data_IF_784121414313
#
_entry.id   IF_784121414313
#
_cell.length_a   1.000
_cell.length_b   1.000
_cell.length_c   1.000
_cell.angle_alpha   90.00
_cell.angle_beta   90.00
_cell.angle_gamma   90.00
#
_symmetry.space_group_name_H-M   'P 1'
#
loop_
_entity.id
_entity.type
_entity.pdbx_description
1 polymer ?
#
# COMPACT_ATOMS: atom_id res chain seq x y z
N UNK A 1 -0.98 9.04 -0.36
CA UNK A 1 -0.89 9.77 0.26
C UNK A 1 -0.80 10.75 -0.85
N UNK A 2 -0.02 11.02 -1.52
CA UNK A 2 -0.17 11.98 -2.44
C UNK A 2 -1.41 12.19 -3.70
N UNK A 3 -2.21 11.10 -3.84
CA UNK A 3 -3.28 11.47 -4.34
C UNK A 3 -3.93 11.74 -3.13
N UNK A 4 -4.66 11.43 -2.54
CA UNK A 4 -4.96 12.25 -0.92
C UNK A 4 -5.19 13.70 -1.21
N UNK A 5 -3.75 13.84 -0.89
CA UNK A 5 -3.26 14.99 -1.03
C UNK A 5 -3.52 16.12 -2.17
N UNK A 6 -3.17 15.66 -3.60
CA UNK A 6 -3.86 16.11 -4.24
C UNK A 6 -5.05 16.45 -4.81
N UNK A 7 -5.61 15.57 -4.23
CA UNK A 7 -7.51 16.11 -4.22
C UNK A 7 -8.08 17.04 -3.14
N UNK A 8 -7.25 17.82 -2.88
CA UNK A 8 -7.48 18.74 -2.06
C UNK A 8 -8.58 19.08 -1.08
N UNK A 9 -9.13 20.02 -0.16
CA UNK A 9 -10.39 19.95 0.54
C UNK A 9 -11.75 20.49 -0.58
N UNK A 10 -12.51 19.36 -0.27
CA UNK A 10 -13.94 19.38 -1.15
C UNK A 10 -14.89 20.92 -0.17
N UNK A 11 -15.18 21.72 -0.89
CA UNK A 11 -16.26 22.62 0.07
C UNK A 11 -17.71 22.06 -0.60
N UNK A 12 -18.54 21.54 0.01
CA UNK A 12 -19.82 21.61 0.41
C UNK A 12 -20.43 21.42 1.76
N UNK A 13 -21.46 21.62 1.22
CA UNK A 13 -22.32 22.14 2.98
C UNK A 13 -22.00 20.86 3.31
N UNK A 14 -22.53 19.33 2.75
CA UNK A 14 -22.13 18.17 3.80
C UNK A 14 -20.80 17.83 4.10
N UNK A 15 -19.82 18.00 3.47
CA UNK A 15 -18.58 18.60 4.37
C UNK A 15 -18.28 19.23 4.82
N UNK A 16 -18.55 20.48 5.09
CA UNK A 16 -18.48 21.91 6.52
C UNK A 16 -19.20 20.81 7.52
N UNK A 17 -20.15 19.91 7.72
CA UNK A 17 -20.18 18.95 8.77
C UNK A 17 -21.31 20.38 10.11
N UNK A 18 -21.32 21.54 9.41
CA UNK A 18 -21.90 22.60 10.33
C UNK A 18 -22.99 21.92 11.84
N UNK A 19 -23.68 21.48 10.85
CA UNK A 19 -25.43 21.28 11.50
C UNK A 19 -24.56 20.01 12.56
N UNK A 20 -23.58 19.27 12.29
CA UNK A 20 -23.41 17.61 13.03
C UNK A 20 -22.56 18.33 13.86
N UNK A 21 -21.83 19.54 13.90
CA UNK A 21 -20.36 20.46 14.88
C UNK A 21 -21.71 21.32 15.96
N UNK A 22 -22.73 21.98 15.65
CA UNK A 22 -23.79 22.31 16.72
C UNK A 22 -24.36 21.54 17.21
N UNK A 23 -24.58 20.28 16.81
CA UNK A 23 -25.35 19.46 17.44
C UNK A 23 -24.77 18.60 18.81
N UNK A 24 -23.28 18.25 18.09
CA UNK A 24 -22.63 17.43 18.87
C UNK A 24 -22.13 18.46 20.60
N UNK A 25 -21.83 19.93 20.36
CA UNK A 25 -21.38 20.60 20.88
C UNK A 25 -20.13 20.50 21.54
N UNK A 26 -19.47 21.56 22.77
CA UNK A 26 -18.08 21.23 23.25
C UNK A 26 -18.55 20.20 23.92
N UNK A 27 -17.22 19.37 23.82
CA UNK A 27 -16.62 18.02 24.62
C UNK A 27 -17.49 16.63 23.59
N UNK A 28 -18.40 16.78 23.14
CA UNK A 28 -19.41 15.84 23.00
C UNK A 28 -18.66 14.70 21.84
N UNK A 29 -18.92 13.67 21.39
CA UNK A 29 -17.97 12.58 20.22
C UNK A 29 -18.92 12.80 18.78
N UNK A 30 -18.23 12.77 18.10
CA UNK A 30 -18.77 12.46 16.65
C UNK A 30 -18.54 11.70 16.40
N UNK A 31 -17.85 10.25 16.78
CA UNK A 31 -17.71 8.55 16.57
C UNK A 31 -18.95 8.28 16.35
N UNK A 32 -20.48 8.20 16.96
CA UNK A 32 -21.70 7.75 16.68
C UNK A 32 -22.44 8.64 16.10
N UNK A 33 -22.02 9.41 15.77
CA UNK A 33 -22.57 10.21 14.31
C UNK A 33 -22.62 9.65 12.88
N UNK A 34 -24.28 9.29 12.68
CA UNK A 34 -23.86 9.07 11.11
C UNK A 34 -23.30 9.51 10.01
N UNK A 35 -23.18 11.09 10.44
CA UNK A 35 -22.46 11.55 9.37
C UNK A 35 -20.95 10.87 9.38
N UNK A 36 -20.31 10.62 10.09
CA UNK A 36 -19.15 10.32 10.53
C UNK A 36 -19.10 8.28 9.92
N UNK A 37 -19.97 7.81 10.05
CA UNK A 37 -20.48 6.80 9.71
C UNK A 37 -20.55 6.34 7.89
N UNK A 38 -21.07 7.28 7.21
CA UNK A 38 -21.33 7.25 6.05
C UNK A 38 -20.11 7.82 5.20
N UNK A 39 -19.01 8.06 6.20
CA UNK A 39 -17.77 9.23 5.40
C UNK A 39 -16.55 8.33 6.04
N UNK A 40 -16.68 7.80 7.28
CA UNK A 40 -15.10 7.02 7.71
C UNK A 40 -14.25 6.73 6.43
N UNK A 41 -14.84 5.64 5.54
CA UNK A 41 -14.36 4.68 4.73
C UNK A 41 -13.97 5.78 3.23
N UNK A 42 -14.77 6.58 3.31
CA UNK A 42 -14.11 7.67 2.09
C UNK A 42 -13.30 8.92 2.48
N UNK A 43 -13.17 9.66 3.72
CA UNK A 43 -12.32 10.84 3.58
C UNK A 43 -11.05 10.12 4.13
N UNK A 44 -11.30 9.25 5.31
CA UNK A 44 -9.94 8.12 5.77
C UNK A 44 -9.17 8.00 4.79
N UNK A 45 -8.13 8.43 5.05
CA UNK A 45 -6.80 7.25 4.08
C UNK A 45 -6.28 6.20 5.06
N UNK A 46 -6.69 5.11 5.16
CA UNK A 46 -6.21 3.89 5.63
C UNK A 46 -4.84 3.37 4.97
N UNK A 47 -3.34 3.94 4.79
CA UNK A 47 -2.63 3.14 3.92
C UNK A 47 -2.26 1.77 4.82
N UNK A 48 -1.99 0.56 3.45
CA UNK A 48 -1.88 -0.58 3.79
C UNK A 48 -1.10 -1.29 4.28
N UNK A 49 0.07 -0.14 4.11
CA UNK A 49 1.34 -0.81 5.13
C UNK A 49 2.25 -0.13 5.92
N UNK A 50 1.59 1.47 6.63
CA UNK A 50 1.49 1.97 7.78
C UNK A 50 0.99 1.11 9.17
N UNK A 51 1.59 0.63 9.53
CA UNK A 51 1.12 0.38 10.75
C UNK A 51 0.72 1.16 11.89
N UNK A 52 -0.16 1.52 12.62
CA UNK A 52 -1.11 2.77 13.47
C UNK A 52 -1.33 1.90 15.03
N UNK A 53 -1.39 0.67 14.65
CA UNK A 53 -1.57 0.00 16.01
C UNK A 53 -0.67 0.44 17.50
N UNK A 54 -1.23 0.32 18.13
CA UNK A 54 -0.86 0.36 19.85
C UNK A 54 0.33 -0.33 20.05
N UNK A 55 1.30 0.24 20.51
CA UNK A 55 2.69 -0.20 20.65
C UNK A 55 2.93 -1.74 20.92
N UNK A 56 2.05 -2.27 22.41
CA UNK A 56 1.77 -3.43 22.71
C UNK A 56 1.52 -4.40 21.76
N UNK A 57 0.57 -3.98 20.77
CA UNK A 57 0.26 -4.73 19.63
C UNK A 57 1.15 -5.18 18.22
N UNK A 58 1.95 -3.98 18.37
CA UNK A 58 3.20 -4.15 17.61
C UNK A 58 4.04 -5.13 18.02
N UNK A 59 4.15 -4.78 19.52
CA UNK A 59 4.82 -5.65 20.17
C UNK A 59 4.95 -7.12 19.80
N UNK A 60 3.58 -7.79 20.37
CA UNK A 60 3.26 -8.95 20.31
C UNK A 60 2.98 -9.42 18.79
N UNK A 61 3.31 -8.72 18.02
CA UNK A 61 3.59 -9.05 16.23
C UNK A 61 5.00 -9.11 15.81
N UNK A 62 5.93 -9.28 16.75
CA UNK A 62 7.27 -9.28 16.70
C UNK A 62 7.89 -8.24 15.72
N UNK A 63 7.23 -6.47 16.13
CA UNK A 63 8.08 -5.77 16.00
C UNK A 63 8.28 -5.50 14.20
N UNK A 64 7.18 -5.36 13.47
CA UNK A 64 7.30 -5.81 12.07
C UNK A 64 7.89 -4.36 11.22
N UNK A 65 9.12 -4.43 10.75
CA UNK A 65 9.28 -2.86 9.73
C UNK A 65 8.26 -2.79 8.67
N UNK A 66 8.54 -1.62 8.18
CA UNK A 66 7.49 -1.57 7.24
C UNK A 66 8.05 -2.11 6.11
N UNK A 67 9.40 -2.48 5.96
CA UNK A 67 10.00 -3.02 4.41
C UNK A 67 9.16 -4.73 4.53
N UNK A 68 9.45 -5.08 5.40
CA UNK A 68 8.98 -6.41 6.10
C UNK A 68 7.68 -6.59 5.10
N UNK A 69 6.61 -5.77 5.85
CA UNK A 69 4.97 -5.44 5.52
C UNK A 69 5.18 -5.52 3.85
N UNK A 70 5.71 -4.31 3.61
CA UNK A 70 6.04 -3.73 1.94
C UNK A 70 6.23 -5.42 0.73
N UNK A 71 7.34 -6.56 1.27
CA UNK A 71 7.54 -7.48 0.98
C UNK A 71 6.57 -8.63 0.88
N UNK A 72 6.12 -8.45 2.09
CA UNK A 72 4.84 -9.10 2.70
C UNK A 72 3.57 -8.92 1.30
N UNK A 73 3.14 -8.08 1.37
CA UNK A 73 2.46 -7.64 0.39
C UNK A 73 2.99 -7.71 -1.23
N UNK A 74 3.82 -7.51 -1.37
CA UNK A 74 4.63 -7.67 -2.86
C UNK A 74 4.03 -9.33 -2.73
N UNK A 75 4.91 -10.22 -2.31
CA UNK A 75 4.52 -11.80 -2.77
C UNK A 75 3.02 -12.17 -2.69
N UNK A 76 2.53 -11.07 -1.68
CA UNK A 76 0.80 -11.68 -2.24
C UNK A 76 0.04 -11.25 -3.38
N UNK A 77 0.55 -10.14 -3.84
CA UNK A 77 0.57 -9.69 -5.40
C UNK A 77 0.52 -10.61 -6.12
N UNK A 78 2.03 -11.26 -6.31
CA UNK A 78 2.45 -11.51 -7.65
C UNK A 78 1.88 -13.08 -7.41
N UNK A 79 1.34 -13.49 -5.86
CA UNK A 79 0.98 -15.05 -6.05
C UNK A 79 0.07 -15.28 -6.52
N UNK A 80 -0.91 -13.92 -6.96
CA UNK A 80 -2.09 -14.20 -7.76
C UNK A 80 -2.33 -14.20 -8.94
N UNK A 81 -2.78 -14.72 -10.09
CA UNK A 81 -3.17 -14.46 -11.19
C UNK A 81 -3.35 -12.87 -11.42
N UNK A 82 -2.70 -12.67 -12.25
CA UNK A 82 -2.53 -11.32 -13.38
C UNK A 82 -3.97 -11.26 -14.26
N UNK A 83 -4.68 -10.18 -13.93
CA UNK A 83 -5.66 -10.54 -15.01
C UNK A 83 -5.37 -9.73 -15.96
N UNK A 84 -4.10 -9.01 -16.29
CA UNK A 84 -3.90 -8.34 -17.32
C UNK A 84 -2.78 -8.75 -18.09
N UNK A 85 -3.59 -9.86 -18.68
CA UNK A 85 -2.57 -10.76 -20.01
C UNK A 85 -3.40 -10.29 -21.39
N UNK A 86 -2.12 -10.39 -22.06
CA UNK A 86 -2.67 -10.35 -23.78
C UNK A 86 -3.24 -11.33 -24.40
N UNK A 87 -3.99 -11.59 -25.22
CA UNK A 87 -4.27 -12.85 -25.74
C UNK A 87 -2.82 -13.08 -26.59
N UNK A 88 -2.57 -14.70 -26.55
CA UNK A 88 -1.68 -15.79 -27.08
C UNK A 88 -1.14 -15.01 -28.32
N UNK A 89 -2.03 -14.73 -29.34
CA UNK A 89 -1.78 -14.13 -30.53
C UNK A 89 -0.77 -12.72 -30.74
N UNK A 90 -1.47 -11.88 -29.97
CA UNK A 90 -1.03 -10.61 -29.83
C UNK A 90 0.83 -10.93 -29.31
N UNK A 91 0.50 -11.63 -28.12
CA UNK A 91 1.89 -11.90 -27.19
C UNK A 91 2.77 -12.66 -28.10
N UNK A 92 2.73 -13.08 -29.12
CA UNK A 92 3.70 -13.63 -30.16
C UNK A 92 3.86 -12.53 -31.36
N UNK A 93 3.03 -12.11 -31.89
CA UNK A 93 3.55 -10.80 -32.14
C UNK A 93 4.36 -9.36 -31.57
N UNK A 94 4.06 -9.73 -30.74
CA UNK A 94 4.85 -8.14 -29.64
C UNK A 94 6.21 -9.01 -30.00
N UNK A 95 6.41 -10.69 -29.57
CA UNK A 95 7.70 -11.05 -29.12
C UNK A 95 8.76 -11.27 -30.85
N UNK A 96 7.99 -11.57 -31.90
CA UNK A 96 8.41 -10.96 -33.39
C UNK A 96 8.62 -10.03 -33.68
N UNK A 97 8.49 -8.79 -33.04
CA UNK A 97 8.72 -7.51 -33.34
C UNK A 97 10.27 -7.30 -32.86
N UNK A 98 10.26 -7.54 -30.95
CA UNK A 98 11.08 -6.87 -30.11
C UNK A 98 11.79 -8.11 -30.03
N UNK A 99 12.89 -8.33 -30.58
CA UNK A 99 13.95 -9.02 -30.35
C UNK A 99 14.75 -9.01 -29.06
N UNK A 100 14.85 -9.98 -28.19
CA UNK A 100 15.03 -10.50 -26.68
C UNK A 100 14.13 -9.98 -25.47
N UNK A 101 12.97 -9.80 -25.88
CA UNK A 101 12.00 -9.73 -24.73
C UNK A 101 12.16 -10.63 -23.91
N UNK A 102 12.22 -10.20 -22.43
CA UNK A 102 12.05 -11.49 -21.86
C UNK A 102 10.80 -11.67 -21.45
N UNK A 103 10.40 -13.15 -20.62
CA UNK A 103 9.06 -13.49 -20.73
C UNK A 103 8.34 -12.48 -19.28
N UNK A 104 7.35 -12.14 -19.40
CA UNK A 104 6.85 -11.02 -18.11
C UNK A 104 6.25 -11.99 -17.36
N UNK A 105 6.35 -12.94 -17.09
CA UNK A 105 5.94 -13.56 -16.03
C UNK A 105 6.42 -13.32 -14.56
N UNK A 106 5.63 -12.95 -13.91
CA UNK A 106 5.41 -12.65 -12.27
C UNK A 106 5.49 -13.36 -11.63
N UNK A 107 6.87 -14.24 -11.63
CA UNK A 107 7.66 -14.87 -10.33
C UNK A 107 7.93 -14.39 -9.29
N UNK A 108 7.53 -14.91 -8.01
CA UNK A 108 7.86 -14.79 -6.58
C UNK A 108 9.02 -15.20 -6.88
N UNK A 109 9.81 -14.15 -6.12
CA UNK A 109 11.41 -14.53 -6.12
C UNK A 109 11.59 -15.28 -4.58
N UNK A 110 11.53 -15.78 -4.32
CA UNK A 110 11.68 -16.99 -2.88
C UNK A 110 12.97 -16.86 -2.93
N UNK A 111 13.54 -15.90 -1.94
CA UNK A 111 14.99 -15.58 -1.03
C UNK A 111 16.05 -15.19 -1.97
N UNK A 112 16.78 -14.58 -1.66
CA UNK A 112 18.41 -14.29 -1.98
C UNK A 112 19.03 -14.66 -2.51
N UNK A 113 18.40 -16.11 -2.79
CA UNK A 113 19.56 -17.14 -3.92
C UNK A 113 19.21 -16.44 -5.47
N UNK A 114 18.35 -15.43 -5.73
CA UNK A 114 18.10 -15.30 -7.39
C UNK A 114 19.06 -14.14 -7.27
N UNK A 115 19.11 -13.39 -6.59
CA UNK A 115 19.85 -12.23 -6.38
C UNK A 115 21.29 -12.20 -7.49
N UNK A 116 21.59 -13.74 -7.97
CA UNK A 116 22.98 -13.90 -8.62
C UNK A 116 21.98 -13.89 -10.76
N UNK A 117 20.87 -13.76 -10.12
CA UNK A 117 20.55 -13.96 -11.55
C UNK A 117 19.89 -12.30 -12.13
N UNK A 118 20.00 -12.01 -11.32
CA UNK A 118 19.06 -10.03 -11.34
C UNK A 118 21.41 -9.28 -11.20
N UNK A 119 22.27 -9.87 -11.85
CA UNK A 119 23.48 -9.37 -12.08
C UNK A 119 23.57 -8.04 -12.38
N UNK A 120 22.34 -7.00 -12.95
CA UNK A 120 22.38 -5.46 -13.21
C UNK A 120 21.83 -4.73 -12.20
N UNK A 121 21.11 -5.29 -11.05
CA UNK A 121 19.94 -4.50 -10.55
C UNK A 121 21.03 -4.48 -9.06
N UNK A 122 21.69 -3.61 -8.57
CA UNK A 122 22.14 -3.78 -7.26
C UNK A 122 21.75 -2.94 -6.69
N UNK A 123 20.23 -3.18 -5.84
CA UNK A 123 19.79 -2.93 -4.68
C UNK A 123 20.70 -2.13 -3.64
N UNK A 124 20.89 -1.63 -3.18
CA UNK A 124 21.39 -1.32 -1.63
C UNK A 124 21.08 -2.17 -0.53
N UNK A 125 21.48 -2.99 -0.43
CA UNK A 125 21.06 -3.64 0.91
C UNK A 125 21.21 -2.52 2.04
N UNK A 126 20.18 -1.53 2.49
CA UNK A 126 20.42 -1.04 3.61
C UNK A 126 21.00 -2.48 5.03
N UNK A 127 22.48 -2.31 5.55
CA UNK A 127 22.45 -2.74 7.20
C UNK A 127 21.89 -1.97 7.44
N UNK A 128 20.32 -3.16 8.94
CA UNK A 128 20.16 -2.45 9.47
C UNK A 128 20.55 -1.49 10.19
N UNK A 129 20.60 -0.32 10.24
CA UNK A 129 21.43 0.55 11.44
C UNK A 129 21.01 0.44 12.75
N UNK A 130 21.61 0.19 13.62
CA UNK A 130 21.13 -0.07 14.91
C UNK A 130 21.12 1.09 15.75
N UNK A 131 21.63 2.09 15.42
CA UNK A 131 21.72 3.65 15.93
C UNK A 131 20.03 4.45 16.13
N UNK A 132 18.74 3.41 15.81
CA UNK A 132 17.81 4.25 16.20
C UNK A 132 16.79 3.27 17.92
N UNK A 133 17.73 2.74 18.62
CA UNK A 133 17.01 2.55 19.71
C UNK A 133 17.86 3.03 21.21
N UNK A 134 17.94 4.73 20.95
CA UNK A 134 17.97 5.04 22.70
C UNK A 134 16.91 5.60 23.09
#
# INVERSE_FOLDING_TARGET
MLKQAARGLQFSKENLALDVIAETGPGGMFLDKDHTFQRMRTAALLPEIADRSPRDQWEAKNKPDSQTQAMQRVHEILSRDNPAVFSPDLDAQIQAEFEGLVAGDAVVLDSIRDQKNCAGVRYPLYPGNPRFIR
#
